data_IF_713958274661
#
_entry.id   IF_713958274661
#
_cell.length_a   1.000
_cell.length_b   1.000
_cell.length_c   1.000
_cell.angle_alpha   90.00
_cell.angle_beta   90.00
_cell.angle_gamma   90.00
#
_symmetry.space_group_name_H-M   'P 1'
#
loop_
_entity.id
_entity.type
_entity.pdbx_description
1 polymer ?
#
# COMPACT_ATOMS: atom_id res chain seq x y z
N UNK A 1 4.38 33.94 -13.92
CA UNK A 1 4.65 32.39 -14.65
C UNK A 1 3.93 31.64 -13.42
N UNK A 2 2.26 31.20 -13.55
CA UNK A 2 1.70 30.69 -12.44
C UNK A 2 2.04 29.10 -13.16
N UNK A 3 2.46 28.39 -12.24
CA UNK A 3 2.82 26.98 -12.25
C UNK A 3 1.46 26.46 -12.35
N UNK A 4 0.95 25.70 -13.25
CA UNK A 4 -0.69 25.10 -13.00
C UNK A 4 -0.13 23.99 -11.55
N UNK A 5 -1.64 23.62 -11.29
CA UNK A 5 -1.87 22.38 -10.29
C UNK A 5 -0.57 21.63 -10.48
N UNK A 6 0.49 21.35 -9.40
CA UNK A 6 1.12 20.30 -9.49
C UNK A 6 0.27 19.08 -9.20
N UNK A 7 0.45 17.95 -10.18
CA UNK A 7 -0.07 16.88 -10.69
C UNK A 7 0.84 15.85 -9.06
N UNK A 8 -0.23 15.26 -8.61
CA UNK A 8 0.29 14.12 -7.87
C UNK A 8 0.63 13.02 -8.84
N UNK A 9 1.82 12.56 -8.00
CA UNK A 9 3.45 11.82 -8.65
C UNK A 9 3.60 10.98 -7.69
N UNK A 10 4.33 10.08 -8.14
CA UNK A 10 5.35 8.62 -7.03
C UNK A 10 6.77 9.31 -8.24
N UNK A 11 7.92 9.48 -7.63
CA UNK A 11 9.34 9.50 -8.39
C UNK A 11 10.44 8.83 -6.71
N UNK A 12 11.31 8.63 -7.25
CA UNK A 12 12.67 8.21 -6.58
C UNK A 12 13.85 8.83 -6.42
N UNK A 13 14.20 8.74 -5.15
CA UNK A 13 15.25 10.03 -4.46
C UNK A 13 16.39 8.67 -3.71
N UNK A 14 17.29 8.64 -3.96
CA UNK A 14 17.92 8.19 -3.13
C UNK A 14 18.25 6.54 -3.09
N UNK A 15 17.02 6.04 -4.21
CA UNK A 15 16.65 4.46 -4.04
C UNK A 15 15.50 4.27 -3.22
N UNK A 16 14.95 5.35 -2.60
CA UNK A 16 13.51 5.11 -2.42
C UNK A 16 12.47 6.13 -2.77
N UNK A 17 11.36 5.56 -2.77
CA UNK A 17 10.43 5.94 -3.44
C UNK A 17 9.77 6.80 -2.39
N UNK A 18 9.03 8.07 -3.06
CA UNK A 18 8.58 9.40 -2.53
C UNK A 18 7.18 9.71 -3.53
N UNK A 19 6.33 10.33 -2.90
CA UNK A 19 5.37 10.84 -3.51
C UNK A 19 4.86 12.53 -3.29
N UNK A 20 5.00 12.81 -4.36
CA UNK A 20 4.26 14.70 -4.13
C UNK A 20 3.32 14.56 -4.40
N UNK A 21 2.40 14.95 -3.23
CA UNK A 21 1.04 15.42 -3.63
C UNK A 21 0.45 16.83 -2.89
N UNK A 22 0.17 17.56 -3.32
CA UNK A 22 -0.38 19.16 -3.35
C UNK A 22 0.86 19.93 -2.73
N UNK A 23 1.73 20.00 -3.34
CA UNK A 23 2.84 20.07 -2.97
C UNK A 23 3.85 20.12 -2.26
N UNK A 24 3.84 18.57 -1.44
CA UNK A 24 4.45 18.18 -0.52
C UNK A 24 5.04 16.81 -0.78
N UNK A 25 6.03 16.29 -0.28
CA UNK A 25 6.80 15.21 -0.52
C UNK A 25 6.90 14.30 0.81
N UNK A 26 6.19 13.36 0.05
CA UNK A 26 6.02 12.26 1.27
C UNK A 26 7.30 11.09 1.12
N UNK A 27 7.53 10.55 2.00
CA UNK A 27 8.45 9.31 1.72
C UNK A 27 6.92 7.86 1.56
N UNK A 28 7.43 7.41 0.95
CA UNK A 28 6.19 6.21 0.74
C UNK A 28 6.26 5.09 1.37
N UNK A 29 5.86 4.07 1.84
CA UNK A 29 6.08 3.11 2.93
C UNK A 29 5.46 1.50 2.38
N UNK A 30 5.67 0.34 2.53
CA UNK A 30 5.13 -1.03 2.27
C UNK A 30 4.75 -1.55 3.73
N UNK A 31 4.20 -2.70 3.46
CA UNK A 31 3.72 -3.12 4.59
C UNK A 31 4.21 -4.57 4.61
N UNK A 32 5.12 -4.87 5.67
CA UNK A 32 6.31 -6.32 5.40
C UNK A 32 5.65 -7.35 6.02
N UNK A 33 4.49 -7.82 6.82
CA UNK A 33 4.12 -8.78 6.69
C UNK A 33 3.23 -9.18 6.17
N UNK A 34 2.96 -8.50 4.90
CA UNK A 34 2.44 -9.11 3.66
C UNK A 34 3.29 -10.02 3.04
N UNK A 35 4.54 -10.13 2.76
CA UNK A 35 5.15 -11.10 2.28
C UNK A 35 5.19 -12.51 3.10
N UNK A 36 5.79 -12.36 3.99
CA UNK A 36 5.32 -13.22 4.87
C UNK A 36 4.09 -14.36 4.80
N UNK A 37 2.99 -13.64 4.84
CA UNK A 37 1.32 -13.80 4.62
C UNK A 37 1.40 -14.81 3.44
N UNK A 38 1.81 -14.07 2.83
CA UNK A 38 2.09 -14.53 1.07
C UNK A 38 2.54 -15.71 0.72
N UNK A 39 3.76 -15.74 1.33
CA UNK A 39 4.78 -17.10 1.31
C UNK A 39 4.38 -17.99 1.85
N UNK A 40 3.69 -17.79 3.60
CA UNK A 40 3.20 -19.13 4.97
C UNK A 40 1.63 -19.29 4.35
N UNK A 41 1.07 -18.92 3.29
CA UNK A 41 -0.47 -18.90 3.37
C UNK A 41 -1.33 -18.67 4.49
N UNK A 42 -0.96 -18.00 5.09
CA UNK A 42 -1.69 -17.11 6.56
C UNK A 42 -2.17 -16.08 6.42
N UNK A 43 -3.62 -16.41 6.54
CA UNK A 43 -4.34 -14.88 6.68
C UNK A 43 -3.66 -13.71 7.57
N UNK A 44 -3.19 -12.81 7.32
CA UNK A 44 -2.96 -11.12 7.24
C UNK A 44 -4.04 -10.00 7.38
N UNK A 45 -4.53 -9.65 8.49
CA UNK A 45 -5.33 -8.78 8.55
C UNK A 45 -4.80 -7.97 7.86
N UNK A 46 -5.46 -6.94 6.56
CA UNK A 46 -5.17 -5.77 6.13
C UNK A 46 -6.19 -4.55 6.32
N UNK A 47 -5.92 -3.44 6.81
CA UNK A 47 -6.75 -2.32 6.77
C UNK A 47 -7.85 -2.49 7.96
N UNK A 48 -8.78 -2.23 7.53
CA UNK A 48 -10.22 -2.28 8.59
C UNK A 48 -10.08 -3.52 9.14
N UNK A 49 -9.89 -4.64 8.73
CA UNK A 49 -9.64 -6.01 9.37
C UNK A 49 -8.75 -5.76 10.61
N UNK A 50 -7.97 -4.93 10.91
CA UNK A 50 -6.60 -4.67 12.20
C UNK A 50 -7.88 -4.41 13.46
N UNK A 51 -7.76 -5.50 14.62
CA UNK A 51 -7.86 -5.07 15.53
C UNK A 51 -8.06 -3.71 16.41
N UNK A 52 -9.34 -3.21 16.61
CA UNK A 52 -9.48 -1.60 17.65
C UNK A 52 -8.35 -1.37 17.97
N UNK A 53 -7.67 -2.03 18.39
CA UNK A 53 -6.33 -1.53 19.72
C UNK A 53 -5.19 -1.04 18.59
N UNK A 54 -5.12 -1.85 16.90
CA UNK A 54 -4.02 -1.01 15.92
C UNK A 54 -4.86 -0.01 15.38
N UNK A 55 -6.07 0.24 15.34
CA UNK A 55 -6.88 1.45 14.01
C UNK A 55 -6.39 2.49 14.09
N UNK A 56 -6.10 3.49 15.43
CA UNK A 56 -5.02 4.58 15.61
C UNK A 56 -3.94 4.52 14.73
N UNK A 57 -3.06 3.34 15.10
CA UNK A 57 -1.51 3.53 14.36
C UNK A 57 -1.90 3.23 12.98
N UNK A 58 -2.43 2.46 12.43
CA UNK A 58 -2.83 2.26 11.03
C UNK A 58 -3.12 3.98 10.38
N UNK A 59 -4.20 3.61 11.16
CA UNK A 59 -4.55 5.52 10.35
C UNK A 59 -3.76 6.48 10.40
N UNK A 60 -2.38 6.31 10.55
CA UNK A 60 -1.27 7.25 9.84
C UNK A 60 -0.81 6.76 8.72
N UNK A 61 -1.11 5.57 8.65
CA UNK A 61 -0.51 4.77 7.45
C UNK A 61 -1.73 4.94 6.17
N UNK A 62 -1.52 6.51 5.28
CA UNK A 62 -2.67 6.60 4.57
C UNK A 62 -2.27 5.66 3.44
N UNK A 63 -3.35 5.34 2.32
CA UNK A 63 -3.09 4.17 1.47
C UNK A 63 -2.74 5.55 -0.07
N UNK A 64 -1.88 4.66 -0.45
CA UNK A 64 -1.32 5.96 -1.53
C UNK A 64 -2.38 5.75 -2.90
N UNK A 65 -3.28 6.70 -3.07
CA UNK A 65 -4.58 7.21 -4.35
C UNK A 65 -3.86 7.08 -5.94
N UNK A 66 -4.64 6.39 -6.58
CA UNK A 66 -3.59 5.71 -8.26
C UNK A 66 -3.21 7.41 -8.88
N UNK A 67 -2.02 7.43 -9.11
CA UNK A 67 -0.91 8.17 -9.93
C UNK A 67 -0.97 7.83 -11.38
N UNK A 68 -0.42 9.15 -12.32
CA UNK A 68 -0.85 8.61 -13.44
C UNK A 68 1.08 8.89 -13.78
N UNK A 69 1.64 9.49 -12.85
CA UNK A 69 3.24 9.95 -13.15
C UNK A 69 3.89 8.68 -12.32
N UNK A 70 4.70 8.11 -12.25
CA UNK A 70 5.71 7.25 -11.54
C UNK A 70 6.96 6.84 -12.18
N UNK A 71 8.27 6.65 -11.82
CA UNK A 71 9.58 6.29 -12.35
C UNK A 71 9.17 4.93 -13.41
N UNK A 72 10.15 4.86 -14.19
CA UNK A 72 10.31 4.15 -14.96
C UNK A 72 10.70 2.52 -14.76
N UNK A 73 10.83 1.16 -15.01
CA UNK A 73 11.42 0.26 -14.73
C UNK A 73 10.83 -0.44 -13.14
N UNK A 74 9.75 -0.17 -13.20
CA UNK A 74 8.87 -0.60 -11.87
C UNK A 74 7.58 -1.25 -12.42
N UNK A 75 7.02 -1.84 -11.68
CA UNK A 75 5.30 -2.42 -12.30
C UNK A 75 4.58 -1.70 -11.20
N UNK A 76 4.44 -0.71 -11.74
CA UNK A 76 3.04 0.15 -10.65
C UNK A 76 1.42 -0.40 -11.67
N UNK A 77 0.67 -0.83 -10.61
CA UNK A 77 -0.92 -1.07 -10.86
C UNK A 77 -1.62 -0.50 -9.50
N UNK A 78 -2.97 -0.72 -9.48
CA UNK A 78 -3.89 -0.39 -8.31
C UNK A 78 -4.47 -1.43 -8.17
N UNK A 79 -4.85 -1.38 -6.76
CA UNK A 79 -6.05 -2.70 -6.08
C UNK A 79 -6.92 -2.08 -5.69
N UNK A 80 -8.25 -2.98 -5.60
CA UNK A 80 -9.41 -1.97 -5.68
C UNK A 80 -9.49 -2.23 -3.88
N UNK A 81 -10.15 -1.97 -3.12
CA UNK A 81 -10.27 -1.58 -1.65
C UNK A 81 -12.40 -2.07 -1.16
N UNK A 82 -11.87 -2.98 -0.54
CA UNK A 82 -13.45 -3.27 0.37
C UNK A 82 -13.87 -1.48 0.25
N UNK A 83 -15.61 -1.76 -0.31
CA UNK A 83 -16.44 -0.97 0.46
C UNK A 83 -16.46 -1.19 2.17
N UNK A 84 -17.15 0.06 2.98
CA UNK A 84 -16.16 0.48 4.11
C UNK A 84 -15.21 0.34 4.25
N UNK A 85 -13.78 0.57 4.16
CA UNK A 85 -12.67 0.66 4.30
C UNK A 85 -13.01 2.36 4.93
N UNK A 86 -11.97 3.11 5.59
CA UNK A 86 -11.37 4.25 5.80
C UNK A 86 -11.33 5.20 4.95
N UNK A 87 -10.89 4.59 3.50
CA UNK A 87 -10.45 4.60 2.71
C UNK A 87 -10.61 4.10 1.45
N UNK A 88 -11.92 4.34 1.02
CA UNK A 88 -13.05 3.51 -0.01
C UNK A 88 -12.41 4.10 -1.21
N UNK A 89 -11.15 4.15 -1.92
CA UNK A 89 -10.90 4.21 -3.13
C UNK A 89 -9.77 3.17 -4.08
N UNK A 90 -9.33 2.92 -5.10
CA UNK A 90 -8.20 2.01 -5.54
C UNK A 90 -6.92 2.49 -4.56
N UNK A 91 -6.21 1.84 -4.78
CA UNK A 91 -4.93 2.27 -3.68
C UNK A 91 -3.78 1.44 -5.09
N UNK A 92 -2.31 2.90 -4.86
CA UNK A 92 -1.49 2.31 -5.70
C UNK A 92 -0.57 1.04 -5.44
N UNK A 93 -0.05 0.53 -6.07
CA UNK A 93 0.72 -0.56 -5.76
C UNK A 93 2.03 0.01 -6.64
N UNK A 94 3.06 -0.94 -6.25
CA UNK A 94 4.38 -1.35 -6.57
C UNK A 94 4.72 -2.50 -6.52
N UNK A 95 5.67 -3.40 -7.93
CA UNK A 95 5.98 -4.64 -7.73
C UNK A 95 5.14 -5.62 -6.68
N UNK A 96 2.99 -5.48 -6.47
CA UNK A 96 2.28 -6.56 -5.84
C UNK A 96 2.33 -5.37 -4.60
N UNK A 97 3.34 -4.59 -4.02
CA UNK A 97 3.11 -4.25 -2.78
C UNK A 97 2.31 -2.84 -2.43
N UNK A 98 1.28 -2.66 -1.99
CA UNK A 98 0.06 -1.99 -1.44
C UNK A 98 1.61 -0.68 -0.69
N UNK A 99 0.88 0.79 -1.65
CA UNK A 99 2.24 2.27 -1.05
C UNK A 99 1.30 2.95 -0.03
N UNK A 100 1.62 2.98 0.97
CA UNK A 100 1.10 4.03 2.02
C UNK A 100 1.82 5.44 2.22
N UNK A 101 1.78 6.34 2.76
CA UNK A 101 2.35 7.46 3.41
C UNK A 101 1.94 7.98 4.82
N UNK A 102 2.91 9.03 5.31
CA UNK A 102 2.20 9.53 6.25
C UNK A 102 2.04 11.12 6.22
N UNK A 103 0.85 11.72 6.51
CA UNK A 103 0.47 12.98 6.10
C UNK A 103 1.66 13.64 7.23
N UNK A 104 1.54 13.56 9.10
CA UNK A 104 2.09 14.45 9.49
C UNK A 104 3.72 13.77 9.73
N UNK A 105 4.01 13.57 8.65
CA UNK A 105 5.57 13.01 8.18
C UNK A 105 6.07 13.46 6.49
N UNK A 106 6.36 14.92 6.15
CA UNK A 106 6.58 15.44 5.07
C UNK A 106 7.92 15.23 5.28
N UNK A 107 8.47 14.63 3.80
CA UNK A 107 9.42 13.96 3.29
C UNK A 107 11.20 15.26 3.43
N UNK A 108 11.97 14.64 4.60
CA UNK A 108 13.28 14.85 3.97
C UNK A 108 14.19 15.30 5.40
N UNK A 109 13.96 14.91 6.53
CA UNK A 109 15.06 14.61 7.15
C UNK A 109 15.45 14.64 8.75
N UNK A 110 15.88 13.49 9.19
CA UNK A 110 16.17 13.01 10.57
C UNK A 110 14.93 12.75 10.97
N UNK A 111 13.74 12.37 10.95
CA UNK A 111 12.99 12.21 11.42
C UNK A 111 12.83 10.57 11.95
N UNK A 112 13.34 9.92 12.83
CA UNK A 112 13.38 8.52 13.62
C UNK A 112 12.71 7.58 13.35
N UNK A 113 12.92 6.36 12.28
CA UNK A 113 12.38 6.04 11.64
C UNK A 113 11.76 4.74 12.75
N UNK A 114 11.69 4.79 13.93
CA UNK A 114 11.32 4.56 14.88
C UNK A 114 10.05 4.44 14.66
N UNK A 115 9.54 4.18 12.95
CA UNK A 115 8.28 3.25 12.51
C UNK A 115 8.13 1.73 13.64
N UNK A 116 7.05 1.62 13.66
CA UNK A 116 7.20 -0.22 13.90
C UNK A 116 7.37 -0.88 12.93
N UNK A 117 7.64 -2.11 13.38
CA UNK A 117 8.57 -2.60 12.42
C UNK A 117 7.46 -3.52 11.66
N UNK A 118 6.43 -3.02 11.72
CA UNK A 118 6.05 -3.64 10.41
C UNK A 118 5.82 -3.01 8.85
N UNK A 119 6.02 -1.67 8.82
CA UNK A 119 6.19 -0.77 7.74
C UNK A 119 7.38 -0.10 7.95
N UNK A 120 7.59 -0.61 6.66
CA UNK A 120 9.33 -0.44 5.83
C UNK A 120 8.93 1.10 4.67
N UNK A 121 10.23 1.98 4.79
CA UNK A 121 10.45 2.63 3.28
C UNK A 121 10.11 1.85 1.78
N UNK A 122 9.41 2.22 1.24
CA UNK A 122 9.19 1.87 -0.39
C UNK A 122 10.70 1.76 -1.07
N UNK A 123 11.82 1.12 -1.59
CA UNK A 123 12.69 1.42 -2.13
C UNK A 123 12.37 0.72 -3.73
N UNK A 124 13.51 0.84 -4.41
CA UNK A 124 13.40 0.69 -6.10
C UNK A 124 14.03 -0.60 -6.52
N UNK A 125 14.68 -1.42 -5.25
CA UNK A 125 15.34 -2.82 -5.19
C UNK A 125 13.74 -3.79 -4.08
N UNK A 126 12.84 -3.09 -4.24
CA UNK A 126 11.87 -4.08 -3.44
C UNK A 126 11.04 -5.05 -4.16
N UNK A 127 11.11 -6.28 -3.99
CA UNK A 127 11.32 -7.64 -4.44
C UNK A 127 9.58 -7.97 -5.07
N UNK A 128 9.53 -8.38 -6.07
CA UNK A 128 7.98 -8.46 -6.48
C UNK A 128 7.67 -9.56 -5.87
N UNK A 129 6.17 -9.18 -5.17
CA UNK A 129 5.31 -10.25 -4.16
C UNK A 129 4.93 -11.06 -5.41
N UNK A 130 5.18 -12.66 -4.96
CA UNK A 130 4.74 -13.58 -6.05
C UNK A 130 3.29 -13.53 -5.33
N UNK A 131 2.40 -13.72 -6.14
CA UNK A 131 0.73 -14.75 -5.81
C UNK A 131 1.49 -16.01 -5.27
N UNK A 132 0.16 -16.30 -4.45
CA UNK A 132 0.34 -17.09 -3.40
C UNK A 132 -0.21 -18.06 -4.05
N UNK A 133 0.67 -19.49 -4.80
CA UNK A 133 0.13 -20.65 -5.27
C UNK A 133 -0.77 -21.47 -4.89
N UNK A 134 -1.46 -21.28 -3.73
CA UNK A 134 -2.26 -21.85 -2.69
C UNK A 134 -2.86 -21.23 -1.65
N UNK A 135 -3.45 -20.21 -2.12
CA UNK A 135 -4.09 -19.24 -1.45
C UNK A 135 -5.10 -19.66 -0.34
N UNK A 136 -5.77 -19.64 0.69
CA UNK A 136 -6.49 -20.22 1.59
C UNK A 136 -8.11 -20.52 1.10
N UNK A 137 -8.28 -21.95 0.96
CA UNK A 137 -9.86 -21.93 0.73
C UNK A 137 -11.04 -21.39 1.38
N UNK A 138 -11.51 -20.41 1.26
CA UNK A 138 -12.48 -19.65 2.46
C UNK A 138 -13.45 -20.64 2.54
N UNK A 139 -13.13 -21.25 3.53
CA UNK A 139 -13.75 -22.74 4.13
C UNK A 139 -15.15 -21.55 5.32
N UNK A 140 -16.31 -21.53 4.64
CA UNK A 140 -17.26 -21.37 5.55
C UNK A 140 -17.48 -21.23 7.04
N UNK A 141 -18.28 -19.71 7.05
CA UNK A 141 -19.45 -19.53 7.76
C UNK A 141 -20.18 -18.47 7.66
N UNK A 142 -20.99 -18.71 6.86
CA UNK A 142 -22.79 -17.76 6.69
C UNK A 142 -22.85 -18.02 5.35
N UNK A 143 -24.00 -18.58 4.95
CA UNK A 143 -25.07 -18.18 3.41
C UNK A 143 -25.18 -16.35 3.67
N UNK A 144 -24.50 -16.03 2.57
CA UNK A 144 -25.37 -14.56 2.43
C UNK A 144 -23.88 -14.15 1.50
N UNK A 145 -23.87 -14.36 0.18
CA UNK A 145 -23.18 -13.12 -1.14
C UNK A 145 -21.82 -12.64 -1.16
N UNK A 146 -21.25 -12.93 -0.23
CA UNK A 146 -19.86 -11.85 -0.30
C UNK A 146 -18.81 -12.34 -1.25
N UNK A 147 -18.20 -12.14 -2.27
CA UNK A 147 -17.19 -11.99 -3.00
C UNK A 147 -15.78 -12.22 -1.45
N UNK A 148 -15.42 -13.15 -1.31
CA UNK A 148 -14.22 -13.47 -0.33
C UNK A 148 -13.29 -13.85 -1.24
N UNK A 149 -12.17 -12.87 -1.21
CA UNK A 149 -10.46 -13.50 -1.44
C UNK A 149 -10.04 -14.90 -1.92
N UNK A 150 -9.28 -14.45 -2.61
CA UNK A 150 -8.29 -13.10 -3.44
C UNK A 150 -9.67 -12.53 -4.56
N UNK A 151 -9.70 -11.42 -4.91
CA UNK A 151 -10.07 -10.45 -5.88
C UNK A 151 -10.02 -11.20 -7.05
N UNK A 152 -11.09 -11.33 -7.89
CA UNK A 152 -11.13 -12.05 -9.17
C UNK A 152 -10.12 -11.72 -10.55
N UNK A 153 -9.20 -10.21 -9.97
CA UNK A 153 -8.21 -9.62 -11.39
C UNK A 153 -6.48 -10.12 -10.54
N UNK A 154 -6.19 -11.12 -11.44
CA UNK A 154 -5.28 -12.02 -11.94
C UNK A 154 -4.85 -11.68 -13.42
N UNK A 155 -4.47 -10.43 -13.92
CA UNK A 155 -3.85 -10.08 -15.16
C UNK A 155 -5.01 -10.79 -16.60
N UNK A 156 -4.50 -10.54 -17.64
CA UNK A 156 -3.67 -9.43 -18.10
C UNK A 156 -3.59 -8.23 -18.10
#
# INVERSE_FOLDING_TARGET
MTEGPQKDSIYEKNGQLYTRRQGKDYLLFIYTPLQQAMDGSYPVALGAEWSVYNRAFVKQYVPMPVVTAFPTGMDFSSQTRPAGDWYPYPQQTVNGWPLYYVVDLPGGQGVKTDQPALFEPATTSLPRIKPNPHPPTATAGGDDGGEGWPPSVWGP
#
